data_IF_840308252012
#
_entry.id   IF_840308252012
#
_cell.length_a   1.000
_cell.length_b   1.000
_cell.length_c   1.000
_cell.angle_alpha   90.00
_cell.angle_beta   90.00
_cell.angle_gamma   90.00
#
_symmetry.space_group_name_H-M   'P 1'
#
loop_
_entity.id
_entity.type
_entity.pdbx_description
1 polymer ?
#
# COMPACT_ATOMS: atom_id res chain seq x y z
N UNK A 1 -10.54 -34.67 -13.56
CA UNK A 1 -11.25 -35.75 -12.40
C UNK A 1 -11.77 -34.52 -11.55
N UNK A 2 -12.88 -35.29 -10.65
CA UNK A 2 -13.71 -34.82 -10.13
C UNK A 2 -12.93 -34.43 -8.33
N UNK A 3 -13.37 -33.41 -7.60
CA UNK A 3 -12.53 -33.03 -6.50
C UNK A 3 -13.57 -34.44 -5.15
N UNK A 4 -12.75 -34.97 -4.65
CA UNK A 4 -13.44 -35.93 -3.59
C UNK A 4 -13.88 -35.02 -2.93
N UNK A 5 -14.91 -34.90 -2.42
CA UNK A 5 -16.54 -34.80 -1.46
C UNK A 5 -16.17 -34.79 -0.13
N UNK A 6 -16.20 -33.67 0.69
CA UNK A 6 -15.44 -34.01 1.94
C UNK A 6 -16.75 -34.71 2.68
N UNK A 7 -16.51 -35.64 3.59
CA UNK A 7 -17.40 -36.00 4.34
C UNK A 7 -17.67 -35.44 5.90
N UNK A 8 -18.83 -36.01 6.71
CA UNK A 8 -18.80 -35.47 7.60
C UNK A 8 -17.96 -35.31 8.93
N UNK A 9 -17.30 -36.82 9.07
CA UNK A 9 -16.71 -36.75 9.85
C UNK A 9 -15.29 -36.34 9.38
N UNK A 10 -14.69 -36.47 8.24
CA UNK A 10 -13.81 -35.45 7.97
C UNK A 10 -13.69 -33.83 8.35
N UNK A 11 -15.14 -33.41 8.26
CA UNK A 11 -15.37 -32.01 8.57
C UNK A 11 -15.15 -31.87 10.19
N UNK A 12 -15.47 -32.31 11.01
CA UNK A 12 -15.55 -32.71 12.33
C UNK A 12 -14.61 -33.20 12.93
N UNK A 13 -13.52 -33.60 12.20
CA UNK A 13 -11.88 -34.22 12.68
C UNK A 13 -11.26 -32.94 12.27
N UNK A 14 -11.56 -31.66 10.89
CA UNK A 14 -10.88 -30.60 10.73
C UNK A 14 -11.25 -29.34 11.67
N UNK A 15 -12.21 -28.78 11.96
CA UNK A 15 -12.54 -28.42 13.15
C UNK A 15 -11.94 -28.40 14.46
N UNK A 16 -11.92 -29.91 14.90
CA UNK A 16 -11.13 -30.19 16.37
C UNK A 16 -10.13 -29.98 16.09
N UNK A 17 -9.14 -30.31 14.96
CA UNK A 17 -7.64 -30.31 14.99
C UNK A 17 -6.72 -29.05 14.12
N UNK A 18 -7.92 -28.74 12.94
CA UNK A 18 -6.74 -27.78 12.26
C UNK A 18 -6.79 -25.88 13.83
N UNK A 19 -7.08 -25.79 14.65
CA UNK A 19 -6.65 -25.17 15.02
C UNK A 19 -5.35 -25.46 16.06
N UNK A 20 -5.13 -26.42 16.12
CA UNK A 20 -3.93 -26.74 17.00
C UNK A 20 -2.34 -27.29 16.10
N UNK A 21 -2.60 -27.92 14.95
CA UNK A 21 -1.81 -29.05 13.96
C UNK A 21 -1.75 -28.20 12.61
N UNK A 22 -0.29 -28.08 11.73
CA UNK A 22 -0.32 -27.84 10.89
C UNK A 22 -0.93 -28.44 9.37
N UNK A 23 -0.87 -27.46 8.73
CA UNK A 23 -1.76 -28.44 7.35
C UNK A 23 -1.66 -29.40 6.99
N UNK A 24 0.09 -29.98 6.63
CA UNK A 24 1.03 -31.30 6.20
C UNK A 24 0.69 -31.79 6.95
N UNK A 25 0.13 -31.88 8.18
CA UNK A 25 0.33 -33.22 9.62
C UNK A 25 -1.58 -33.04 9.05
N UNK A 26 -2.10 -32.71 9.21
CA UNK A 26 -3.66 -32.92 9.03
C UNK A 26 -3.78 -33.53 7.64
N UNK A 27 -3.21 -33.05 6.12
CA UNK A 27 -3.18 -33.76 5.42
C UNK A 27 -2.98 -35.42 5.28
N UNK A 28 -1.65 -35.58 5.69
CA UNK A 28 -0.75 -36.90 5.63
C UNK A 28 -2.25 -37.42 6.48
N UNK A 29 -2.66 -36.88 7.36
CA UNK A 29 -3.93 -37.98 7.83
C UNK A 29 -5.59 -38.49 7.12
N UNK A 30 -5.71 -37.20 6.32
CA UNK A 30 -7.04 -37.09 5.53
C UNK A 30 -6.32 -37.92 4.05
N UNK A 31 -5.60 -37.86 3.67
CA UNK A 31 -4.96 -38.46 2.59
C UNK A 31 -5.21 -36.96 1.66
N UNK A 32 -5.35 -35.78 1.88
CA UNK A 32 -5.87 -35.24 0.94
C UNK A 32 -4.28 -34.28 0.71
N UNK A 33 -4.40 -33.20 -0.38
CA UNK A 33 -3.95 -31.96 -0.66
C UNK A 33 -3.83 -30.96 0.74
N UNK A 34 -2.53 -30.23 1.02
CA UNK A 34 -2.46 -29.50 1.98
C UNK A 34 -3.45 -28.06 1.87
N UNK A 35 -3.00 -27.74 0.16
CA UNK A 35 -3.73 -26.39 -0.03
C UNK A 35 -5.64 -26.74 0.12
N UNK A 36 -6.07 -28.07 0.16
CA UNK A 36 -7.52 -28.48 0.06
C UNK A 36 -8.08 -28.80 1.62
N UNK A 37 -7.19 -28.76 2.68
CA UNK A 37 -7.18 -28.08 3.83
C UNK A 37 -7.16 -27.13 4.21
N UNK A 38 -6.44 -25.99 3.94
CA UNK A 38 -6.59 -24.68 4.15
C UNK A 38 -8.14 -23.72 3.38
N UNK A 39 -8.25 -24.31 2.38
CA UNK A 39 -9.24 -24.27 1.68
C UNK A 39 -10.92 -24.32 2.30
N UNK A 40 -10.89 -25.69 2.79
CA UNK A 40 -12.31 -26.08 3.84
C UNK A 40 -11.93 -25.26 5.03
N UNK A 41 -11.25 -25.29 5.80
CA UNK A 41 -11.20 -24.73 6.71
C UNK A 41 -11.11 -23.07 6.75
N UNK A 42 -11.06 -22.50 5.76
CA UNK A 42 -11.47 -21.16 5.18
C UNK A 42 -13.01 -21.04 4.98
N UNK A 43 -13.53 -21.85 4.62
CA UNK A 43 -14.87 -22.28 3.67
C UNK A 43 -15.79 -22.51 4.97
N UNK A 44 -15.02 -23.22 6.05
CA UNK A 44 -15.84 -23.58 7.51
C UNK A 44 -15.48 -22.44 8.50
N UNK A 45 -14.84 -21.46 7.99
CA UNK A 45 -14.45 -20.46 9.00
C UNK A 45 -14.01 -20.29 10.07
N UNK A 46 -12.63 -21.70 10.26
CA UNK A 46 -12.14 -22.23 11.56
C UNK A 46 -10.34 -21.72 11.15
N UNK A 47 -10.09 -21.02 11.85
CA UNK A 47 -8.80 -20.47 11.94
C UNK A 47 -7.91 -21.19 12.96
N UNK A 48 -6.48 -20.70 12.74
CA UNK A 48 -5.23 -21.15 13.73
C UNK A 48 -5.75 -20.48 14.93
N UNK A 49 -5.01 -21.42 16.05
CA UNK A 49 -4.97 -20.83 17.58
C UNK A 49 -4.26 -19.59 17.65
N UNK A 50 -3.87 -18.72 18.17
CA UNK A 50 -3.27 -17.96 18.37
C UNK A 50 -1.76 -18.07 19.04
N UNK A 51 -1.73 -18.95 19.84
CA UNK A 51 -0.76 -20.30 20.18
C UNK A 51 -0.22 -20.92 19.52
N UNK A 52 -0.84 -21.66 18.28
CA UNK A 52 -0.12 -22.40 16.73
C UNK A 52 0.38 -21.12 16.37
N UNK A 53 -0.18 -20.39 16.19
CA UNK A 53 0.40 -18.63 15.56
C UNK A 53 1.57 -18.64 15.88
N UNK A 54 1.58 -17.92 17.34
CA UNK A 54 3.09 -18.01 17.66
C UNK A 54 4.13 -18.94 17.34
N UNK A 55 3.80 -20.31 17.95
CA UNK A 55 4.77 -21.29 17.70
C UNK A 55 5.10 -21.38 16.12
N UNK A 56 4.72 -21.56 15.27
CA UNK A 56 5.24 -21.04 13.79
C UNK A 56 5.81 -20.02 13.88
N UNK A 57 5.69 -18.81 14.08
CA UNK A 57 6.38 -17.23 13.99
C UNK A 57 7.34 -17.69 14.61
N UNK A 58 7.91 -18.27 15.66
CA UNK A 58 9.21 -18.57 16.09
C UNK A 58 9.79 -19.29 15.40
N UNK A 59 8.91 -20.21 15.29
CA UNK A 59 10.14 -21.34 14.11
C UNK A 59 10.46 -20.13 12.70
N UNK A 60 9.85 -19.87 12.29
CA UNK A 60 10.15 -19.52 11.36
C UNK A 60 10.85 -17.83 10.98
N UNK A 61 11.22 -17.51 12.58
CA UNK A 61 12.15 -16.07 12.46
C UNK A 61 13.78 -16.70 12.47
N UNK A 62 14.31 -15.93 12.16
CA UNK A 62 15.64 -15.71 11.88
C UNK A 62 16.22 -15.32 13.36
N UNK A 63 16.89 -16.22 14.01
CA UNK A 63 17.33 -15.58 15.36
C UNK A 63 18.18 -14.15 15.34
N UNK A 64 18.51 -13.61 16.76
CA UNK A 64 18.93 -12.62 17.13
C UNK A 64 20.90 -13.42 17.21
N UNK A 65 21.32 -12.81 15.79
CA UNK A 65 22.93 -13.56 15.93
C UNK A 65 23.03 -14.35 14.78
N UNK A 66 21.44 -14.66 13.80
CA UNK A 66 21.91 -15.57 12.77
C UNK A 66 22.80 -15.08 11.61
N UNK A 67 23.63 -15.31 11.30
CA UNK A 67 24.55 -15.13 10.26
C UNK A 67 24.18 -15.43 9.10
N UNK A 68 23.93 -15.02 7.83
CA UNK A 68 22.60 -15.57 6.67
C UNK A 68 24.41 -16.52 5.94
N UNK A 69 24.09 -17.78 5.30
CA UNK A 69 25.23 -18.53 4.58
C UNK A 69 25.75 -18.17 3.56
N UNK A 70 25.66 -16.87 2.97
CA UNK A 70 26.35 -16.24 2.15
C UNK A 70 26.93 -15.03 2.58
N UNK A 71 26.94 -14.30 3.35
CA UNK A 71 27.70 -13.30 4.32
C UNK A 71 29.31 -13.71 4.43
N UNK A 72 29.60 -12.49 3.83
CA UNK A 72 31.30 -12.80 3.31
C UNK A 72 31.84 -13.83 2.33
N UNK A 73 31.42 -14.61 1.65
CA UNK A 73 31.29 -15.26 0.82
C UNK A 73 31.42 -15.10 -0.42
N UNK A 74 32.26 -14.70 -1.22
CA UNK A 74 32.23 -14.66 -2.84
C UNK A 74 31.11 -15.28 -3.65
N UNK A 75 30.43 -14.85 -4.91
CA UNK A 75 29.49 -15.36 -5.55
C UNK A 75 29.21 -16.70 -5.51
N UNK A 76 30.44 -17.32 -6.23
CA UNK A 76 30.84 -18.68 -7.03
C UNK A 76 30.79 -19.16 -5.99
N UNK A 77 30.83 -18.83 -4.44
CA UNK A 77 31.20 -19.52 -3.13
C UNK A 77 29.86 -20.78 -2.31
N UNK A 78 28.88 -19.73 -2.86
CA UNK A 78 27.44 -19.96 -2.68
C UNK A 78 26.02 -20.18 -3.69
N UNK A 79 26.57 -19.71 -4.70
CA UNK A 79 25.61 -20.03 -5.62
C UNK A 79 26.27 -21.16 -7.19
N UNK A 80 25.69 -22.01 -7.60
CA UNK A 80 26.06 -22.77 -9.28
C UNK A 80 26.24 -22.08 -10.25
N UNK A 81 27.15 -22.42 -10.98
CA UNK A 81 27.04 -21.68 -12.51
C UNK A 81 26.25 -21.09 -13.06
N UNK A 82 25.43 -22.43 -13.13
CA UNK A 82 23.90 -21.92 -13.29
C UNK A 82 23.10 -20.88 -12.85
N UNK A 83 22.84 -21.00 -11.91
CA UNK A 83 21.87 -19.77 -10.73
C UNK A 83 22.76 -18.55 -11.08
N UNK A 84 24.58 -18.43 -11.16
CA UNK A 84 24.87 -17.14 -11.42
C UNK A 84 24.46 -17.03 -13.02
N UNK A 85 24.20 -17.19 -14.35
CA UNK A 85 24.01 -17.28 -15.15
C UNK A 85 22.72 -16.78 -15.49
N UNK A 86 21.99 -17.55 -14.71
CA UNK A 86 20.72 -17.06 -14.64
C UNK A 86 20.04 -15.93 -13.92
N UNK A 87 20.96 -15.76 -12.34
CA UNK A 87 20.73 -13.77 -11.88
C UNK A 87 21.39 -13.25 -13.02
N UNK A 88 22.69 -13.41 -13.49
CA UNK A 88 23.31 -12.17 -14.95
C UNK A 88 22.77 -11.74 -15.69
N UNK A 89 21.53 -11.98 -16.28
CA UNK A 89 20.44 -11.59 -17.32
C UNK A 89 20.03 -10.77 -16.61
N UNK A 90 19.55 -10.61 -15.75
CA UNK A 90 18.69 -9.33 -14.62
C UNK A 90 19.44 -8.43 -13.96
N UNK A 91 20.77 -8.67 -13.94
CA UNK A 91 21.60 -7.79 -13.18
C UNK A 91 21.72 -6.48 -14.12
N UNK A 92 21.59 -5.24 -13.05
CA UNK A 92 22.16 -3.72 -13.97
C UNK A 92 23.44 -4.21 -13.62
N UNK A 93 24.06 -3.67 -15.17
CA UNK A 93 25.49 -3.43 -15.42
C UNK A 93 26.14 -2.31 -15.11
N UNK A 94 26.83 -1.97 -14.20
CA UNK A 94 27.56 -1.04 -13.21
C UNK A 94 28.08 -0.03 -14.98
N UNK A 95 27.52 1.28 -14.18
CA UNK A 95 27.38 1.93 -15.37
C UNK A 95 26.90 2.22 -16.53
N UNK A 96 25.72 1.17 -16.16
CA UNK A 96 25.22 1.24 -17.82
C UNK A 96 24.06 2.24 -17.38
N UNK A 97 23.87 3.44 -18.24
CA UNK A 97 22.68 4.34 -17.80
C UNK A 97 21.94 3.98 -19.14
N UNK A 98 20.24 3.70 -18.45
CA UNK A 98 19.16 3.76 -19.77
C UNK A 98 19.27 4.75 -20.06
N UNK A 99 19.30 5.46 -21.15
CA UNK A 99 19.03 6.43 -22.05
C UNK A 99 17.58 7.35 -21.54
N UNK A 100 16.63 6.41 -21.12
CA UNK A 100 15.20 6.63 -20.63
C UNK A 100 15.29 6.65 -19.32
N UNK A 101 16.19 6.60 -18.54
CA UNK A 101 16.29 6.56 -17.54
C UNK A 101 15.79 8.45 -16.84
N UNK A 102 14.75 8.52 -15.91
CA UNK A 102 14.60 9.82 -15.80
C UNK A 102 15.40 10.89 -14.70
N UNK A 103 16.02 10.11 -14.21
CA UNK A 103 17.74 10.27 -13.67
C UNK A 103 18.66 10.79 -14.48
N UNK A 104 18.72 10.19 -15.29
CA UNK A 104 19.90 10.99 -16.15
C UNK A 104 19.47 12.13 -16.82
N UNK A 105 18.34 12.30 -16.96
CA UNK A 105 17.39 13.63 -18.58
C UNK A 105 18.53 14.84 -18.08
N UNK A 106 18.76 15.41 -19.01
CA UNK A 106 19.75 16.78 -19.52
C UNK A 106 18.87 17.85 -18.37
N UNK A 107 19.53 18.81 -18.15
CA UNK A 107 19.11 19.83 -17.42
C UNK A 107 18.27 21.04 -18.42
N UNK A 108 17.08 21.10 -18.25
CA UNK A 108 15.99 21.98 -18.84
C UNK A 108 15.34 20.67 -19.67
N UNK A 109 15.24 19.50 -19.50
CA UNK A 109 14.45 18.27 -20.01
C UNK A 109 13.17 18.81 -19.37
N UNK A 110 12.14 18.68 -20.75
CA UNK A 110 10.44 19.11 -20.27
C UNK A 110 9.67 17.83 -20.60
N UNK A 111 9.05 17.33 -19.85
CA UNK A 111 8.28 16.31 -20.50
C UNK A 111 6.86 16.81 -20.18
N UNK A 112 5.66 16.46 -21.14
CA UNK A 112 4.49 16.42 -20.94
C UNK A 112 4.00 15.08 -20.00
N UNK A 113 3.93 14.73 -18.71
CA UNK A 113 3.08 13.24 -18.50
C UNK A 113 2.14 12.93 -18.77
N UNK A 114 1.87 11.80 -18.84
CA UNK A 114 0.40 10.93 -19.05
C UNK A 114 -0.62 11.40 -18.17
N UNK A 115 -2.26 11.05 -18.57
CA UNK A 115 -3.15 12.15 -17.94
C UNK A 115 -2.87 11.24 -15.89
N UNK A 116 -3.11 12.18 -15.35
CA UNK A 116 -3.59 11.57 -13.59
C UNK A 116 -5.15 10.49 -14.17
N UNK A 117 -5.59 10.01 -12.96
CA UNK A 117 -6.82 9.65 -12.50
C UNK A 117 -8.05 10.62 -13.13
N UNK A 118 -8.14 11.97 -12.99
CA UNK A 118 -9.11 13.00 -13.25
C UNK A 118 -8.47 13.61 -14.55
N UNK A 119 -7.69 12.86 -15.69
CA UNK A 119 -7.59 13.45 -16.61
C UNK A 119 -6.49 14.30 -16.91
N UNK A 120 -6.14 15.11 -16.19
CA UNK A 120 -5.11 16.39 -15.89
C UNK A 120 -3.78 15.76 -16.12
N UNK A 121 -2.99 16.47 -17.01
CA UNK A 121 -1.73 16.21 -17.57
C UNK A 121 -1.10 17.51 -17.57
N UNK A 122 -0.19 17.60 -16.08
CA UNK A 122 1.06 18.26 -16.18
C UNK A 122 2.32 18.22 -17.22
N UNK A 123 3.02 19.21 -17.22
CA UNK A 123 4.34 19.88 -17.52
C UNK A 123 5.72 19.32 -16.15
N UNK A 124 6.21 18.63 -16.39
CA UNK A 124 7.75 18.34 -16.00
C UNK A 124 8.93 19.06 -16.34
N UNK A 125 9.55 19.74 -15.83
CA UNK A 125 10.80 20.04 -15.94
C UNK A 125 12.20 19.36 -15.55
N UNK A 126 13.57 18.82 -15.57
CA UNK A 126 14.59 18.55 -14.73
C UNK A 126 15.40 19.82 -14.62
N UNK A 127 15.26 20.29 -13.09
CA UNK A 127 16.09 20.83 -12.77
C UNK A 127 17.51 20.86 -13.04
N UNK A 128 18.18 22.12 -13.22
CA UNK A 128 19.99 21.64 -13.59
C UNK A 128 20.67 22.07 -12.42
N UNK A 129 20.64 22.09 -11.17
CA UNK A 129 20.57 21.79 -9.94
C UNK A 129 20.72 20.39 -9.24
N UNK A 130 20.63 19.25 -10.04
CA UNK A 130 21.10 18.19 -9.54
C UNK A 130 19.69 17.34 -9.08
N UNK A 131 18.83 18.21 -8.72
CA UNK A 131 17.57 17.89 -8.53
C UNK A 131 16.79 17.04 -9.48
N UNK A 132 15.60 16.16 -8.86
CA UNK A 132 14.74 15.26 -9.72
C UNK A 132 13.75 15.97 -10.28
N UNK A 133 13.20 15.43 -11.23
CA UNK A 133 12.38 16.21 -12.03
C UNK A 133 11.17 16.41 -11.74
N UNK A 134 10.65 17.76 -11.50
CA UNK A 134 9.33 18.18 -10.80
C UNK A 134 8.39 19.25 -11.56
N UNK A 135 7.31 19.32 -10.90
CA UNK A 135 6.33 20.39 -12.01
C UNK A 135 6.97 21.30 -12.44
N UNK A 136 6.47 21.56 -13.70
CA UNK A 136 7.17 22.98 -14.51
C UNK A 136 6.64 24.43 -13.91
N UNK A 137 5.39 24.19 -13.44
CA UNK A 137 4.76 25.59 -12.47
C UNK A 137 5.26 25.89 -11.45
N UNK A 138 5.83 24.70 -10.81
CA UNK A 138 6.27 24.57 -9.19
C UNK A 138 7.90 25.45 -9.63
N UNK A 139 8.54 24.87 -10.56
CA UNK A 139 10.09 25.27 -10.72
C UNK A 139 9.91 26.84 -11.27
N UNK A 140 8.97 27.43 -12.28
CA UNK A 140 8.72 29.02 -12.82
C UNK A 140 8.20 29.94 -11.59
N UNK A 141 7.87 29.49 -10.45
CA UNK A 141 7.51 30.18 -9.75
C UNK A 141 8.18 30.37 -8.33
N UNK A 142 9.17 29.26 -7.95
CA UNK A 142 10.25 29.24 -7.22
C UNK A 142 11.86 30.38 -7.78
N UNK A 143 11.77 30.08 -9.23
CA UNK A 143 12.54 30.67 -10.03
C UNK A 143 12.00 32.57 -9.32
N UNK A 144 10.91 32.88 -9.81
CA UNK A 144 10.31 34.04 -9.81
C UNK A 144 10.10 34.63 -8.36
N UNK A 145 9.50 33.92 -7.80
CA UNK A 145 9.34 34.38 -5.76
C UNK A 145 9.58 33.76 -4.84
N UNK A 146 10.65 32.46 -5.38
CA UNK A 146 11.23 31.75 -4.33
C UNK A 146 10.57 30.88 -3.57
N UNK A 147 10.92 29.95 -2.63
CA UNK A 147 10.36 28.64 -2.01
C UNK A 147 8.99 28.50 -1.62
N UNK A 148 8.66 28.10 -2.04
CA UNK A 148 7.20 27.78 -1.76
C UNK A 148 6.72 27.43 -0.07
N UNK A 149 5.43 28.67 0.79
CA UNK A 149 5.73 28.20 2.15
C UNK A 149 5.46 26.67 2.80
N UNK A 150 5.21 26.26 3.58
CA UNK A 150 4.56 25.14 4.34
C UNK A 150 3.29 25.37 4.25
N UNK A 151 2.88 24.39 3.68
CA UNK A 151 0.95 24.53 3.68
C UNK A 151 0.68 25.18 2.56
N UNK A 152 1.31 25.98 1.87
CA UNK A 152 0.91 26.04 0.41
C UNK A 152 0.86 25.67 -0.83
N UNK A 153 0.42 25.70 -1.46
CA UNK A 153 0.72 24.54 -3.30
C UNK A 153 0.14 25.81 -4.49
N UNK A 154 0.97 26.07 -5.70
CA UNK A 154 0.30 26.55 -6.62
C UNK A 154 -0.42 25.78 -7.17
N UNK A 155 -1.58 27.01 -7.90
CA UNK A 155 -2.70 26.29 -8.66
C UNK A 155 -3.22 27.44 -9.68
N UNK A 156 -3.93 26.95 -10.94
CA UNK A 156 -3.64 27.84 -12.31
C UNK A 156 -5.02 28.19 -11.86
N UNK A 157 -5.25 30.07 -12.51
CA UNK A 157 -6.59 30.66 -12.37
C UNK A 157 -7.17 29.78 -13.37
N UNK A 158 -6.78 29.99 -14.48
CA UNK A 158 -7.47 29.06 -15.67
C UNK A 158 -8.23 27.89 -15.53
N UNK A 159 -7.51 27.08 -14.51
CA UNK A 159 -7.78 25.62 -14.80
C UNK A 159 -6.76 24.96 -15.39
N UNK A 160 -6.49 25.26 -16.33
CA UNK A 160 -5.32 24.49 -17.39
C UNK A 160 -4.00 24.36 -16.94
N UNK A 161 -3.94 22.57 -16.57
CA UNK A 161 -2.60 22.58 -16.21
C UNK A 161 -1.35 22.71 -16.45
N UNK A 162 -1.60 23.28 -17.76
CA UNK A 162 -0.79 22.95 -18.73
C UNK A 162 0.01 24.47 -19.42
N UNK A 163 -0.72 25.28 -18.98
CA UNK A 163 -0.92 26.72 -18.94
C UNK A 163 0.12 26.97 -18.02
N UNK A 164 1.60 26.70 -18.14
CA UNK A 164 2.65 27.52 -16.96
C UNK A 164 3.15 28.59 -17.34
N UNK A 165 2.02 30.06 -17.37
CA UNK A 165 2.24 31.37 -17.47
C UNK A 165 2.30 32.03 -16.08
N UNK A 166 3.40 32.40 -15.87
CA UNK A 166 3.26 33.30 -14.16
C UNK A 166 2.49 34.00 -13.69
N UNK A 167 1.96 34.68 -14.94
CA UNK A 167 0.27 35.65 -14.38
C UNK A 167 -0.67 34.70 -14.31
N UNK A 168 -0.84 33.55 -14.54
CA UNK A 168 -1.61 32.01 -14.59
C UNK A 168 -1.76 31.70 -13.16
N UNK A 169 -0.60 31.51 -12.58
CA UNK A 169 0.09 30.67 -11.03
C UNK A 169 -0.50 31.76 -10.00
N UNK A 170 -0.99 30.93 -9.25
CA UNK A 170 -1.42 31.49 -7.73
C UNK A 170 -1.04 30.59 -6.68
N UNK A 171 -0.55 31.40 -5.60
CA UNK A 171 -0.22 30.70 -4.18
C UNK A 171 -1.93 30.63 -3.32
N UNK A 172 -1.97 29.54 -3.06
CA UNK A 172 -3.25 29.21 -1.68
C UNK A 172 -2.76 28.07 -0.99
N UNK A 173 -3.48 28.34 0.04
CA UNK A 173 -3.30 27.63 0.98
C UNK A 173 -4.20 26.08 0.93
N UNK A 174 -3.48 24.93 1.06
CA UNK A 174 -4.00 23.91 0.96
C UNK A 174 -5.53 23.77 2.19
N UNK A 175 -5.63 24.34 3.14
CA UNK A 175 -7.28 24.47 3.79
C UNK A 175 -7.95 25.37 2.80
N UNK A 176 -7.54 26.16 2.39
CA UNK A 176 -8.54 27.31 1.52
C UNK A 176 -8.33 26.66 0.51
N UNK A 177 -8.27 25.78 -0.34
CA UNK A 177 -8.39 25.38 -1.51
C UNK A 177 -8.94 24.01 -1.21
N UNK A 178 -8.91 23.33 -0.17
CA UNK A 178 -9.87 22.18 0.57
C UNK A 178 -11.28 22.78 0.55
N UNK A 179 -11.32 23.91 0.96
CA UNK A 179 -12.70 24.52 1.40
C UNK A 179 -13.18 25.31 -0.21
N UNK A 180 -12.17 25.81 -0.63
CA UNK A 180 -13.40 25.97 -2.35
C UNK A 180 -13.32 24.85 -2.73
N UNK A 181 -12.62 23.74 -3.25
CA UNK A 181 -12.84 22.53 -3.73
C UNK A 181 -14.54 21.80 -3.14
N UNK A 182 -14.65 22.17 -1.96
CA UNK A 182 -15.78 21.26 -1.03
C UNK A 182 -17.26 22.84 -1.24
N UNK A 183 -16.78 23.65 -1.56
CA UNK A 183 -17.98 25.00 -2.04
C UNK A 183 -18.30 24.14 -3.25
N UNK A 184 -17.30 24.25 -3.91
CA UNK A 184 -17.56 24.31 -5.84
C UNK A 184 -17.92 22.78 -5.99
N UNK A 185 -18.18 21.62 -5.01
CA UNK A 185 -18.83 20.31 -5.20
C UNK A 185 -20.34 20.73 -5.54
N UNK A 186 -20.68 19.65 -6.21
CA UNK A 186 -22.43 19.63 -6.34
C UNK A 186 -23.06 19.37 -5.30
N UNK A 187 -24.49 19.38 -4.86
CA UNK A 187 -24.75 19.41 -3.41
C UNK A 187 -25.37 18.05 -3.26
N UNK A 188 -25.44 17.30 -4.24
CA UNK A 188 -25.85 15.63 -4.63
C UNK A 188 -24.07 14.52 -3.77
N UNK A 189 -23.09 15.23 -4.68
CA UNK A 189 -22.15 14.73 -4.40
C UNK A 189 -21.39 15.15 -2.91
N UNK A 190 -21.75 16.72 -2.23
CA UNK A 190 -21.78 16.75 -0.71
C UNK A 190 -22.80 15.99 0.31
N UNK A 191 -23.89 15.73 -0.31
CA UNK A 191 -24.86 14.87 0.44
C UNK A 191 -24.03 13.35 0.22
N UNK A 192 -23.61 12.55 -0.50
CA UNK A 192 -22.47 11.17 -0.25
C UNK A 192 -22.03 11.38 0.03
N UNK A 193 -20.75 12.55 -0.03
CA UNK A 193 -19.50 12.52 0.97
C UNK A 193 -20.39 12.81 2.63
N UNK A 194 -21.01 13.18 3.29
CA UNK A 194 -21.52 13.32 4.27
C UNK A 194 -22.29 11.78 5.00
N UNK A 195 -23.34 11.20 3.74
CA UNK A 195 -23.29 9.71 4.25
C UNK A 195 -22.50 8.76 4.54
N UNK A 196 -21.42 8.90 3.73
CA UNK A 196 -20.29 8.14 4.15
C UNK A 196 -19.23 8.16 5.27
N UNK A 197 -19.87 9.71 5.86
CA UNK A 197 -19.32 9.86 6.87
C UNK A 197 -20.01 9.78 8.15
N UNK A 198 -21.14 9.86 8.31
CA UNK A 198 -22.16 8.91 8.99
C UNK A 198 -22.17 7.56 9.11
N UNK A 199 -22.08 7.13 7.91
CA UNK A 199 -21.81 5.50 7.91
C UNK A 199 -20.69 4.86 8.50
N UNK A 200 -19.51 5.63 8.22
CA UNK A 200 -18.07 5.15 9.05
C UNK A 200 -18.15 5.83 10.51
N UNK A 201 -19.14 6.77 10.87
CA UNK A 201 -18.87 7.15 12.18
C UNK A 201 -19.83 5.54 13.00
N UNK A 202 -20.95 5.25 12.61
CA UNK A 202 -22.20 4.11 12.55
C UNK A 202 -21.60 3.09 12.73
N UNK A 203 -20.52 2.45 11.76
CA UNK A 203 -19.63 1.56 12.12
C UNK A 203 -18.67 1.04 13.16
N UNK A 204 -18.01 2.46 13.42
CA UNK A 204 -16.98 2.85 15.07
C UNK A 204 -17.96 2.47 15.98
N UNK A 205 -19.30 3.34 16.36
CA UNK A 205 -20.01 2.81 17.16
C UNK A 205 -20.89 1.36 17.11
N UNK A 206 -20.87 0.99 16.03
CA UNK A 206 -21.65 -0.56 16.23
C UNK A 206 -20.54 -1.62 16.55
N UNK A 207 -18.94 -0.92 16.37
CA UNK A 207 -17.78 -2.14 16.96
C UNK A 207 -17.76 -1.97 18.16
N UNK A 208 -17.99 -0.70 18.73
CA UNK A 208 -17.83 -0.48 20.02
C UNK A 208 -18.90 -1.06 21.21
N UNK A 209 -20.40 -1.05 20.57
CA UNK A 209 -21.35 -1.47 20.79
C UNK A 209 -21.09 -3.27 20.94
N UNK A 210 -20.45 -4.05 20.16
CA UNK A 210 -20.49 -5.34 20.20
C UNK A 210 -19.02 -5.55 21.04
N UNK A 211 -18.08 -5.01 20.98
CA UNK A 211 -16.84 -5.14 22.16
C UNK A 211 -17.24 -5.19 24.01
N UNK A 212 -18.21 -3.55 24.11
CA UNK A 212 -19.28 -3.83 25.39
C UNK A 212 -20.04 -5.14 25.59
N UNK A 213 -20.78 -6.06 24.38
CA UNK A 213 -21.48 -7.08 24.92
C UNK A 213 -20.35 -8.19 25.63
N UNK A 214 -19.43 -8.25 24.44
CA UNK A 214 -18.11 -9.09 25.22
C UNK A 214 -17.30 -8.89 26.24
N UNK A 215 -17.62 -7.87 27.37
CA UNK A 215 -17.04 -7.44 28.47
C UNK A 215 -15.95 -7.25 28.22
N UNK A 216 -15.41 -6.18 26.70
CA UNK A 216 -14.15 -5.40 26.45
C UNK A 216 -13.97 -3.92 26.18
N UNK A 217 -13.30 -3.05 26.68
CA UNK A 217 -13.24 -1.94 26.42
C UNK A 217 -13.52 -1.16 25.45
N UNK A 218 -14.35 -0.11 25.49
CA UNK A 218 -14.86 0.67 24.05
C UNK A 218 -13.52 1.46 23.71
N UNK A 219 -13.16 1.26 22.53
CA UNK A 219 -11.82 2.57 21.92
C UNK A 219 -11.99 3.45 20.83
N UNK A 220 -13.51 3.10 20.20
CA UNK A 220 -13.42 4.43 19.09
C UNK A 220 -14.21 5.27 19.68
N UNK A 221 -15.25 5.80 18.83
CA UNK A 221 -16.21 7.26 19.42
C UNK A 221 -17.07 7.18 20.44
N UNK A 222 -17.15 5.43 21.03
CA UNK A 222 -18.21 5.74 22.35
C UNK A 222 -17.77 5.96 23.17
N UNK A 223 -16.31 6.03 23.70
CA UNK A 223 -15.80 6.49 24.27
C UNK A 223 -15.05 7.85 24.83
N UNK A 224 -15.33 8.99 23.30
CA UNK A 224 -14.92 9.95 23.12
C UNK A 224 -16.40 10.79 23.69
N UNK A 225 -17.52 10.01 23.46
CA UNK A 225 -18.79 11.07 24.00
C UNK A 225 -19.02 10.49 25.53
N UNK A 226 -18.72 9.94 26.25
CA UNK A 226 -18.78 9.50 27.66
C UNK A 226 -18.01 10.25 28.68
N UNK A 227 -16.67 10.40 27.29
CA UNK A 227 -16.05 11.43 28.21
C UNK A 227 -16.22 13.18 27.64
N UNK A 228 -17.06 13.07 27.42
CA UNK A 228 -17.72 14.95 27.20
C UNK A 228 -18.70 15.24 27.96
#
# INVERSE_FOLDING_TARGET
>A
MGSRRWTQAEIDYLRKVYPHRSNADIAVFLHRPVRSIGWKARSLGVYKSPEFAEQQRRVGQFKPGHTPVNAGRAQVQFMSAEGIANSSRTRFKAGEVRETSPTYREAGYEILRSPDKTGRRYWWIKPGDGRRMMPKHRYLWEQAYGPIPKGMNIQFKDGDTTNCVLDNLYLISRAAQVRKNWDDLPDERKAACRAKIQERRNKSIRADRLRLKWGLEPKGRLVKRIQR
#
